data_IF_331224787103
#
_entry.id   IF_331224787103
#
_cell.length_a   1.000
_cell.length_b   1.000
_cell.length_c   1.000
_cell.angle_alpha   90.00
_cell.angle_beta   90.00
_cell.angle_gamma   90.00
#
_symmetry.space_group_name_H-M   'P 1'
#
loop_
_entity.id
_entity.type
_entity.pdbx_description
1 polymer ?
#
# COMPACT_ATOMS: atom_id res chain seq x y z
N UNK A 1 -9.94 28.45 14.65
CA UNK A 1 -10.01 27.18 15.84
C UNK A 1 -8.87 27.17 16.32
N UNK A 2 -8.67 26.86 17.62
CA UNK A 2 -7.48 26.47 18.02
C UNK A 2 -7.44 24.88 18.28
N UNK A 3 -6.97 23.95 17.89
CA UNK A 3 -7.26 22.63 17.98
C UNK A 3 -5.93 22.26 19.40
N UNK A 4 -6.20 22.15 20.49
CA UNK A 4 -5.84 21.79 21.54
C UNK A 4 -5.38 19.75 21.47
N UNK A 5 -4.77 19.79 21.08
CA UNK A 5 -3.69 18.55 20.92
C UNK A 5 -2.95 18.18 22.89
N UNK A 6 -4.11 16.90 23.32
CA UNK A 6 -3.40 16.19 24.74
C UNK A 6 -2.98 15.12 24.23
N UNK A 7 -1.57 14.75 24.79
CA UNK A 7 -0.97 13.54 24.50
C UNK A 7 -1.52 12.64 25.86
N UNK A 8 -2.28 11.98 26.08
CA UNK A 8 -3.12 11.34 27.56
C UNK A 8 -1.66 10.43 28.24
N UNK A 9 -1.09 9.76 27.36
CA UNK A 9 0.52 8.76 27.69
C UNK A 9 1.39 10.12 28.33
N UNK A 10 1.49 10.91 27.78
CA UNK A 10 2.48 11.73 28.12
C UNK A 10 2.02 12.82 29.90
N UNK A 11 1.08 12.89 29.72
CA UNK A 11 0.15 13.18 30.92
C UNK A 11 0.03 12.07 32.46
N UNK A 12 0.17 10.63 31.88
CA UNK A 12 0.62 9.44 32.47
C UNK A 12 1.57 9.38 33.23
N UNK A 13 2.81 9.59 32.25
CA UNK A 13 3.93 10.00 32.45
C UNK A 13 4.47 11.12 33.73
N UNK A 14 3.98 11.85 32.91
CA UNK A 14 4.09 13.32 34.45
C UNK A 14 3.32 12.76 35.41
N UNK A 15 2.69 12.21 35.81
CA UNK A 15 1.75 11.93 36.98
C UNK A 15 3.49 11.11 37.71
N UNK A 16 3.56 9.89 37.04
CA UNK A 16 4.43 8.85 37.83
C UNK A 16 5.64 9.07 38.32
N UNK A 17 6.43 10.57 37.25
CA UNK A 17 7.27 11.08 37.56
C UNK A 17 7.32 12.23 38.51
N UNK A 18 6.12 12.95 38.72
CA UNK A 18 5.77 13.79 39.96
C UNK A 18 5.53 12.94 41.37
N UNK A 19 4.86 11.13 41.35
CA UNK A 19 5.03 10.42 42.49
C UNK A 19 6.23 10.48 42.73
N UNK A 20 7.33 9.86 41.91
CA UNK A 20 8.73 9.74 42.40
C UNK A 20 9.55 10.69 43.17
N UNK A 21 9.32 11.81 42.66
CA UNK A 21 9.86 13.24 43.24
C UNK A 21 9.15 13.10 44.46
N UNK A 22 7.53 12.94 44.49
CA UNK A 22 7.33 13.53 46.21
C UNK A 22 7.83 11.82 46.97
N UNK A 23 7.96 10.71 46.77
CA UNK A 23 8.81 10.02 47.26
C UNK A 23 10.08 9.62 47.59
N UNK A 24 10.97 11.24 47.00
CA UNK A 24 12.16 11.16 47.36
C UNK A 24 12.42 12.20 48.65
N UNK A 25 11.21 13.07 48.47
CA UNK A 25 10.81 14.10 49.06
C UNK A 25 11.00 13.73 50.14
N UNK A 26 9.85 12.80 50.37
CA UNK A 26 9.33 12.19 52.24
C UNK A 26 10.83 11.52 52.46
N UNK A 27 11.24 10.52 51.66
CA UNK A 27 12.39 9.90 51.89
C UNK A 27 13.67 10.82 52.97
N UNK A 28 13.64 11.66 51.99
CA UNK A 28 14.80 12.79 52.57
C UNK A 28 14.08 13.91 53.77
N UNK A 29 12.82 13.97 53.85
CA UNK A 29 12.42 14.87 54.84
C UNK A 29 12.66 13.64 56.13
N UNK A 30 12.28 12.83 56.00
CA UNK A 30 12.09 11.62 57.26
C UNK A 30 13.43 11.07 57.50
N UNK A 31 14.46 11.32 56.81
CA UNK A 31 15.52 10.53 56.97
C UNK A 31 16.57 11.76 57.71
N UNK A 32 16.10 13.34 57.21
CA UNK A 32 16.41 14.53 57.91
C UNK A 32 15.85 14.61 59.08
N UNK A 33 14.78 14.16 59.53
CA UNK A 33 13.77 14.28 60.87
C UNK A 33 14.46 14.10 62.20
N UNK A 34 15.35 13.38 62.49
CA UNK A 34 16.02 13.05 63.72
C UNK A 34 16.94 13.80 63.69
N UNK A 35 17.93 14.20 63.05
CA UNK A 35 19.33 15.33 63.25
C UNK A 35 18.57 16.62 63.38
N UNK A 36 17.68 17.27 63.35
CA UNK A 36 17.12 18.33 63.03
C UNK A 36 16.51 18.70 64.03
N UNK A 37 15.06 17.88 64.81
CA UNK A 37 14.22 17.87 65.94
C UNK A 37 15.25 17.80 67.04
N UNK A 38 16.16 17.06 67.15
CA UNK A 38 17.25 16.83 68.56
C UNK A 38 17.92 17.20 68.63
N UNK A 39 18.02 18.59 68.49
CA UNK A 39 19.40 19.51 68.61
C UNK A 39 19.56 19.81 70.07
N UNK A 40 20.73 19.28 70.48
CA UNK A 40 21.32 19.36 72.01
C UNK A 40 21.80 20.85 72.29
N UNK A 41 21.91 21.62 72.97
CA UNK A 41 22.65 23.01 73.67
C UNK A 41 23.83 22.81 73.93
N UNK A 42 25.10 23.28 72.85
CA UNK A 42 26.33 23.55 72.90
C UNK A 42 27.06 23.72 74.18
N UNK A 43 26.17 24.41 74.97
CA UNK A 43 26.84 24.50 76.56
C UNK A 43 25.66 24.67 77.50
N UNK A 44 26.32 24.46 78.60
CA UNK A 44 25.06 24.55 80.31
C UNK A 44 24.12 26.30 79.63
N UNK A 45 24.39 26.94 79.40
CA UNK A 45 23.88 28.63 79.53
C UNK A 45 22.61 28.30 78.80
N UNK A 46 22.06 29.61 78.89
CA UNK A 46 20.19 29.64 78.84
C UNK A 46 20.38 30.12 77.06
N UNK A 47 21.28 30.56 76.58
CA UNK A 47 21.15 31.13 75.42
C UNK A 47 21.42 30.34 73.97
N UNK A 48 22.59 28.83 74.61
CA UNK A 48 21.99 27.58 73.80
C UNK A 48 21.17 27.06 74.47
N UNK A 49 20.97 26.77 75.11
CA UNK A 49 19.41 26.02 75.60
C UNK A 49 18.44 26.90 74.54
N UNK A 50 18.06 28.44 74.61
CA UNK A 50 17.03 28.69 73.56
C UNK A 50 17.47 28.65 72.46
N UNK A 51 18.64 28.69 71.90
CA UNK A 51 19.07 28.67 70.17
C UNK A 51 18.89 26.97 69.98
N UNK A 52 18.77 25.94 70.76
CA UNK A 52 18.70 24.69 70.73
C UNK A 52 17.36 24.70 70.64
N UNK A 53 16.08 25.11 71.14
CA UNK A 53 15.18 24.67 71.17
C UNK A 53 14.26 25.51 70.11
N UNK A 54 14.96 26.75 69.58
CA UNK A 54 14.63 27.42 68.48
C UNK A 54 14.17 26.97 66.96
N UNK A 55 15.84 26.12 67.28
CA UNK A 55 15.90 25.12 66.05
C UNK A 55 15.45 23.98 65.68
N UNK A 56 15.18 23.42 67.08
CA UNK A 56 14.00 21.74 67.25
C UNK A 56 12.57 22.45 66.70
N UNK A 57 12.25 24.01 67.52
CA UNK A 57 10.73 23.96 67.14
C UNK A 57 10.52 24.42 65.36
N UNK A 58 11.26 25.11 64.96
CA UNK A 58 11.63 25.51 63.54
C UNK A 58 11.46 24.36 62.80
N UNK A 59 12.45 23.04 63.01
CA UNK A 59 12.22 21.97 61.99
C UNK A 59 11.04 20.90 62.30
N UNK A 60 10.25 20.98 63.34
CA UNK A 60 8.96 20.33 63.54
C UNK A 60 7.81 21.47 63.10
N UNK A 61 8.16 22.94 62.96
CA UNK A 61 7.15 23.13 61.88
C UNK A 61 7.51 22.77 60.98
N UNK A 62 9.06 22.75 59.86
CA UNK A 62 8.87 22.05 58.59
C UNK A 62 8.63 21.04 58.57
N UNK A 63 8.75 20.12 59.62
CA UNK A 63 7.83 18.82 59.43
C UNK A 63 6.62 18.75 58.71
N UNK A 64 5.60 19.65 60.07
CA UNK A 64 4.44 19.61 59.54
C UNK A 64 4.06 20.50 58.34
N UNK A 65 4.68 21.56 57.93
CA UNK A 65 4.66 21.65 56.38
C UNK A 65 4.84 20.87 54.89
N UNK A 66 6.04 20.27 55.62
CA UNK A 66 6.07 18.68 54.68
C UNK A 66 4.67 17.99 54.07
N UNK A 67 4.40 17.32 55.66
CA UNK A 67 3.06 16.48 55.37
C UNK A 67 2.27 17.10 54.71
N UNK A 68 1.69 18.22 54.79
CA UNK A 68 0.91 18.75 54.10
C UNK A 68 0.96 19.35 52.64
N UNK A 69 2.19 19.45 52.03
CA UNK A 69 2.84 19.73 50.70
C UNK A 69 2.81 17.69 50.20
N UNK A 70 3.34 17.10 51.02
CA UNK A 70 2.82 15.64 50.43
C UNK A 70 1.22 15.10 50.12
N UNK A 71 0.61 15.74 51.36
CA UNK A 71 -1.02 15.87 50.64
C UNK A 71 -1.38 16.58 49.41
N UNK A 72 -1.21 17.37 49.08
CA UNK A 72 -1.12 17.70 48.07
C UNK A 72 -0.98 17.51 46.95
N UNK A 73 0.60 17.09 46.79
CA UNK A 73 0.92 16.55 45.87
C UNK A 73 0.30 15.39 45.20
N UNK A 74 0.01 14.27 46.32
CA UNK A 74 -1.11 13.36 46.29
C UNK A 74 -2.31 13.47 45.48
N UNK A 75 -2.86 14.52 45.70
CA UNK A 75 -3.99 15.02 45.08
C UNK A 75 -3.88 15.53 43.99
N UNK A 76 -3.10 16.35 43.93
CA UNK A 76 -2.60 17.00 42.04
C UNK A 76 -2.33 15.60 41.48
N UNK A 77 -1.65 14.65 41.38
CA UNK A 77 -1.19 13.20 40.89
C UNK A 77 -2.50 12.82 40.63
N UNK A 78 -3.50 12.79 41.66
CA UNK A 78 -4.92 12.14 41.27
C UNK A 78 -5.62 12.74 40.34
N UNK A 79 -5.98 13.99 40.37
CA UNK A 79 -6.38 15.02 39.61
C UNK A 79 -6.24 15.22 37.90
N UNK A 80 -4.45 14.90 37.78
CA UNK A 80 -4.13 14.54 36.53
C UNK A 80 -4.19 13.11 36.21
N UNK A 81 -4.13 12.14 36.65
CA UNK A 81 -4.96 11.31 36.35
C UNK A 81 -5.92 10.58 35.95
N UNK A 82 -7.31 11.41 37.03
CA UNK A 82 -8.08 11.73 36.37
C UNK A 82 -8.78 12.72 35.13
N UNK A 83 -7.91 13.40 34.78
CA UNK A 83 -7.70 14.61 33.28
C UNK A 83 -7.60 13.41 32.26
N UNK A 84 -6.21 12.96 32.65
CA UNK A 84 -5.82 12.46 31.44
C UNK A 84 -7.07 11.13 30.99
N UNK A 85 -7.51 9.99 31.96
CA UNK A 85 -8.66 9.61 31.82
C UNK A 85 -9.85 9.91 31.09
N UNK A 86 -10.28 11.15 31.67
CA UNK A 86 -11.53 11.63 31.03
C UNK A 86 -11.17 12.43 29.79
N UNK A 87 -9.89 12.66 29.11
CA UNK A 87 -9.54 12.79 27.63
C UNK A 87 -9.92 11.77 27.03
N UNK A 88 -8.97 10.58 27.65
CA UNK A 88 -8.99 9.14 26.33
C UNK A 88 -10.99 9.02 26.30
N UNK A 89 -11.36 9.20 27.28
CA UNK A 89 -13.14 8.74 27.67
C UNK A 89 -13.51 9.41 26.33
N UNK A 90 -13.04 10.89 26.32
CA UNK A 90 -13.75 11.80 25.33
C UNK A 90 -13.31 11.35 24.09
N UNK A 91 -11.97 11.11 23.42
CA UNK A 91 -11.69 10.29 22.17
C UNK A 91 -12.80 8.96 21.79
N UNK A 92 -12.50 8.16 23.01
CA UNK A 92 -13.66 7.13 22.92
C UNK A 92 -14.84 7.27 22.32
N UNK A 93 -15.68 7.75 22.88
CA UNK A 93 -17.33 8.69 22.85
C UNK A 93 -17.11 9.22 21.26
N UNK A 94 -15.72 10.47 21.13
CA UNK A 94 -16.24 10.32 19.94
C UNK A 94 -15.65 9.80 18.44
N UNK A 95 -15.41 8.53 18.75
CA UNK A 95 -15.13 7.42 17.37
C UNK A 95 -16.04 6.54 17.31
N UNK A 96 -16.55 6.16 18.37
CA UNK A 96 -18.26 5.36 18.02
C UNK A 96 -18.78 6.10 16.79
N UNK A 97 -18.93 7.26 16.78
CA UNK A 97 -20.30 7.44 15.53
C UNK A 97 -19.40 7.12 14.11
N UNK A 98 -18.28 7.56 14.53
CA UNK A 98 -17.75 7.46 12.94
C UNK A 98 -17.57 6.06 12.66
N UNK A 99 -16.82 5.02 13.81
CA UNK A 99 -17.54 3.31 13.20
C UNK A 99 -18.83 2.99 12.58
N UNK A 100 -19.87 3.47 13.12
CA UNK A 100 -20.91 3.10 12.55
C UNK A 100 -21.17 3.23 11.51
N UNK A 101 -20.92 4.70 11.05
CA UNK A 101 -21.31 5.13 9.47
C UNK A 101 -20.76 4.24 9.13
N UNK A 102 -19.20 4.28 9.42
CA UNK A 102 -18.58 3.19 8.06
C UNK A 102 -19.06 1.64 8.16
N UNK A 103 -19.40 1.10 9.11
CA UNK A 103 -19.98 -0.11 9.14
C UNK A 103 -21.39 -0.23 8.15
N UNK A 104 -22.05 1.07 7.92
CA UNK A 104 -22.96 1.15 7.19
C UNK A 104 -22.89 1.32 5.95
N UNK A 105 -21.53 2.34 5.61
CA UNK A 105 -21.52 2.12 4.39
C UNK A 105 -20.27 1.63 3.74
N UNK A 106 -20.35 -0.03 3.84
CA UNK A 106 -19.77 -0.80 3.38
C UNK A 106 -18.03 -0.44 2.99
N UNK A 107 -17.41 0.65 3.46
CA UNK A 107 -16.24 1.32 2.83
C UNK A 107 -16.03 2.50 3.60
N UNK A 108 -14.80 3.06 4.02
CA UNK A 108 -14.47 4.04 5.06
C UNK A 108 -14.75 5.59 4.33
N UNK A 109 -15.24 6.54 5.43
CA UNK A 109 -15.29 7.72 4.65
C UNK A 109 -14.16 8.18 3.94
N UNK A 110 -13.43 8.18 5.18
CA UNK A 110 -11.81 8.54 4.62
C UNK A 110 -10.71 7.40 4.64
N UNK A 111 -10.29 6.77 3.53
CA UNK A 111 -9.14 5.94 3.55
C UNK A 111 -8.53 5.35 2.21
N UNK A 112 -7.58 4.83 1.90
CA UNK A 112 -6.73 4.35 1.00
C UNK A 112 -7.81 3.06 0.55
N UNK A 113 -8.05 2.50 -0.45
CA UNK A 113 -8.66 1.49 -0.63
C UNK A 113 -7.24 0.08 -0.33
N UNK A 114 -7.96 -1.02 0.07
CA UNK A 114 -6.62 -1.73 0.18
C UNK A 114 -6.37 -2.65 -1.19
N UNK A 115 -4.27 -2.69 -1.30
CA UNK A 115 -4.65 -3.55 -2.12
C UNK A 115 -5.22 -4.84 -2.91
N UNK A 116 -4.78 -5.14 -4.14
CA UNK A 116 -5.53 -6.76 -4.28
C UNK A 116 -4.71 -7.73 -3.51
N UNK A 117 -4.84 -8.93 -3.73
CA UNK A 117 -4.27 -9.71 -3.15
C UNK A 117 -4.22 -11.44 -4.72
N UNK A 118 -3.47 -12.05 -4.05
CA UNK A 118 -3.69 -13.33 -4.82
C UNK A 118 -4.68 -13.86 -4.91
N UNK A 119 -5.36 -13.97 -3.72
CA UNK A 119 -6.84 -14.70 -3.26
C UNK A 119 -8.05 -13.59 -3.82
N UNK A 120 -7.46 -12.35 -3.58
CA UNK A 120 -8.73 -11.31 -4.08
C UNK A 120 -8.24 -10.22 -5.02
N UNK A 121 -7.62 -10.62 -6.24
CA UNK A 121 -6.88 -9.78 -7.35
C UNK A 121 -7.04 -8.19 -7.38
N UNK A 122 -8.53 -7.95 -7.04
CA UNK A 122 -8.80 -6.75 -7.59
C UNK A 122 -8.46 -5.50 -6.17
N UNK A 123 -7.68 -4.39 -6.95
CA UNK A 123 -8.05 -3.18 -5.75
C UNK A 123 -9.43 -2.80 -4.97
N UNK A 124 -9.59 -3.21 -4.16
CA UNK A 124 -10.22 -2.19 -3.17
C UNK A 124 -10.90 -0.26 -3.30
N UNK A 125 -11.98 -0.29 -3.18
CA UNK A 125 -12.01 1.25 -3.75
C UNK A 125 -11.64 2.37 -2.47
N UNK A 126 -11.53 3.25 -2.64
CA UNK A 126 -10.51 4.10 -1.40
C UNK A 126 -12.05 4.98 -0.61
N UNK A 127 -11.62 5.48 0.13
CA UNK A 127 -12.66 5.99 0.98
C UNK A 127 -13.71 7.45 0.30
N UNK A 128 -15.21 7.25 0.74
CA UNK A 128 -16.20 7.67 0.32
C UNK A 128 -15.99 9.72 -0.23
N UNK A 129 -15.54 10.12 0.65
CA UNK A 129 -15.27 11.50 0.84
C UNK A 129 -13.61 11.51 0.39
N UNK A 130 -12.32 11.07 1.27
CA UNK A 130 -10.85 10.85 0.51
C UNK A 130 -10.26 9.62 0.94
N UNK A 131 -9.84 9.42 -0.25
CA UNK A 131 -9.00 8.23 -0.49
C UNK A 131 -8.44 7.67 -1.66
N UNK A 132 -7.18 7.06 -2.00
CA UNK A 132 -7.29 6.84 -3.53
C UNK A 132 -7.54 5.46 -3.48
N UNK A 133 -7.96 4.81 -4.50
CA UNK A 133 -8.16 3.22 -4.89
C UNK A 133 -7.06 2.71 -4.51
N UNK A 134 -7.06 1.33 -3.92
CA UNK A 134 -6.36 0.33 -4.33
C UNK A 134 -5.36 -0.17 -5.45
N UNK A 135 -4.33 -0.88 -4.99
CA UNK A 135 -3.82 -1.05 -6.60
C UNK A 135 -4.49 -2.91 -6.85
N UNK A 136 -4.36 -2.97 -8.33
CA UNK A 136 -4.43 -4.56 -8.17
C UNK A 136 -3.38 -5.03 -8.53
N UNK A 137 -3.64 -6.50 -8.08
CA UNK A 137 -2.75 -8.04 -7.89
C UNK A 137 -2.04 -8.18 -9.30
N UNK A 138 -0.97 -8.08 -9.29
CA UNK A 138 0.24 -8.64 -10.42
C UNK A 138 -0.11 -10.40 -10.37
N UNK A 139 -0.34 -10.74 -11.98
CA UNK A 139 -0.21 -12.25 -12.08
C UNK A 139 -1.32 -12.31 -12.14
N UNK A 140 -2.45 -11.87 -11.83
CA UNK A 140 -3.70 -12.00 -11.86
C UNK A 140 -4.92 -11.30 -12.99
N UNK A 141 -3.80 -9.84 -13.35
CA UNK A 141 -4.53 -8.98 -13.95
C UNK A 141 -5.74 -8.12 -13.09
N UNK A 142 -5.22 -8.11 -11.66
CA UNK A 142 -6.57 -7.36 -10.88
C UNK A 142 -6.75 -5.89 -11.20
N UNK A 143 -8.26 -5.70 -11.26
CA UNK A 143 -7.99 -4.07 -11.52
C UNK A 143 -7.78 -3.53 -10.50
N UNK A 144 -7.41 -2.03 -10.62
CA UNK A 144 -7.37 -1.06 -9.71
C UNK A 144 -8.77 -0.33 -9.50
N UNK A 145 -8.99 -0.37 -7.80
CA UNK A 145 -10.05 0.16 -7.39
C UNK A 145 -9.77 1.74 -7.71
N UNK A 146 -11.33 1.99 -7.26
CA UNK A 146 -11.79 3.38 -7.95
C UNK A 146 -11.73 4.46 -6.58
N UNK A 147 -11.06 6.06 -6.99
CA UNK A 147 -11.32 6.76 -5.85
C UNK A 147 -12.86 7.00 -4.77
N UNK A 148 -13.51 7.44 -4.64
CA UNK A 148 -14.52 8.22 -3.76
C UNK A 148 -14.66 9.94 -4.54
N UNK A 149 -15.25 10.80 -3.35
CA UNK A 149 -14.88 11.84 -3.92
C UNK A 149 -13.75 12.57 -4.49
N UNK A 150 -12.47 12.17 -3.48
CA UNK A 150 -11.06 13.18 -3.78
C UNK A 150 -10.79 11.72 -3.49
N UNK A 151 -9.24 11.47 -4.63
CA UNK A 151 -8.36 10.43 -4.85
C UNK A 151 -7.88 10.05 -6.11
N UNK A 152 -7.14 9.95 -6.41
CA UNK A 152 -6.51 8.89 -7.49
C UNK A 152 -6.82 7.47 -7.54
N UNK A 153 -7.18 7.37 -8.55
CA UNK A 153 -7.59 5.83 -9.07
C UNK A 153 -6.64 4.70 -9.08
N UNK A 154 -6.78 3.46 -8.33
CA UNK A 154 -5.59 2.63 -8.43
C UNK A 154 -5.18 2.10 -9.54
N UNK A 155 -3.78 1.14 -9.84
CA UNK A 155 -2.99 0.99 -10.70
C UNK A 155 -3.99 -0.48 -11.05
N UNK A 156 -3.73 -0.79 -12.17
CA UNK A 156 -3.98 -2.15 -12.76
C UNK A 156 -3.07 -3.03 -12.91
N UNK A 157 -3.08 -4.23 -12.24
CA UNK A 157 -1.92 -5.15 -12.06
C UNK A 157 -1.83 -5.80 -13.23
N UNK A 158 -0.43 -6.86 -13.20
CA UNK A 158 -0.17 -7.02 -14.43
C UNK A 158 -0.94 -8.89 -15.07
N UNK A 159 -1.07 -9.18 -15.81
CA UNK A 159 -1.66 -10.11 -15.99
C UNK A 159 -0.22 -11.50 -15.76
N UNK A 160 -0.64 -12.82 -16.07
CA UNK A 160 0.09 -13.84 -15.35
C UNK A 160 1.17 -14.19 -17.26
N UNK A 161 2.19 -14.65 -17.12
CA UNK A 161 2.93 -15.39 -18.40
C UNK A 161 2.53 -16.57 -18.56
N UNK A 162 2.30 -17.18 -19.53
CA UNK A 162 1.97 -18.29 -19.92
C UNK A 162 3.17 -18.89 -19.65
N UNK A 163 2.34 -20.29 -18.94
CA UNK A 163 3.82 -21.33 -18.87
C UNK A 163 4.49 -21.72 -19.96
N UNK A 164 6.12 -21.58 -19.92
CA UNK A 164 6.73 -22.00 -21.14
C UNK A 164 6.63 -23.61 -21.66
N UNK A 165 6.85 -24.05 -22.72
CA UNK A 165 6.72 -25.02 -23.11
C UNK A 165 5.26 -25.91 -23.18
N UNK A 166 4.64 -25.18 -23.30
CA UNK A 166 3.30 -25.65 -23.31
C UNK A 166 2.30 -23.97 -24.27
N UNK A 167 3.01 -23.73 -24.96
CA UNK A 167 2.08 -22.32 -26.04
C UNK A 167 1.48 -22.01 -25.00
N UNK A 168 0.90 -21.40 -23.90
CA UNK A 168 -0.18 -20.97 -22.72
C UNK A 168 0.01 -19.29 -23.15
N UNK A 169 -1.08 -18.83 -23.37
CA UNK A 169 -1.48 -17.38 -23.76
C UNK A 169 -0.65 -16.96 -22.29
N UNK A 170 -0.72 -15.33 -22.49
CA UNK A 170 -0.75 -14.44 -21.37
C UNK A 170 -1.62 -14.12 -21.22
N UNK A 171 -1.86 -13.55 -19.67
CA UNK A 171 -3.05 -13.20 -19.12
C UNK A 171 -3.10 -11.85 -19.54
N UNK A 172 -4.35 -11.26 -19.52
CA UNK A 172 -4.51 -9.87 -20.03
C UNK A 172 -3.74 -8.92 -18.26
N UNK A 173 -3.40 -7.57 -18.94
CA UNK A 173 -3.34 -6.23 -17.42
C UNK A 173 -5.16 -6.29 -17.17
N UNK A 174 -5.10 -5.78 -16.10
CA UNK A 174 -5.91 -4.90 -14.82
C UNK A 174 -6.51 -3.98 -15.51
N UNK A 175 -7.76 -3.81 -15.77
CA UNK A 175 -7.58 -2.28 -15.85
C UNK A 175 -7.80 -0.90 -14.71
N UNK A 176 -7.14 0.09 -14.47
CA UNK A 176 -6.85 1.09 -13.81
C UNK A 176 -8.42 1.83 -13.39
N UNK A 177 -7.81 1.83 -11.73
CA UNK A 177 -9.24 2.17 -11.39
C UNK A 177 -9.58 3.43 -11.79
N UNK A 178 -10.73 4.58 -11.58
CA UNK A 178 -11.49 6.26 -11.67
C UNK A 178 -10.97 6.60 -10.52
N UNK A 179 -10.21 7.61 -10.88
CA UNK A 179 -10.28 9.36 -10.02
C UNK A 179 -11.22 9.28 -9.43
N UNK A 180 -11.02 10.52 -8.83
CA UNK A 180 -12.37 11.05 -7.59
C UNK A 180 -13.33 11.50 -8.56
N UNK A 181 -14.42 11.81 -7.69
CA UNK A 181 -15.50 12.16 -8.76
C UNK A 181 -15.36 13.72 -9.00
N UNK A 182 -15.11 14.45 -7.82
CA UNK A 182 -14.59 15.84 -8.29
C UNK A 182 -13.15 16.22 -8.36
N UNK A 183 -12.31 15.61 -7.58
CA UNK A 183 -10.74 15.91 -8.07
C UNK A 183 -10.01 14.70 -7.58
N UNK A 184 -9.32 14.28 -8.92
CA UNK A 184 -8.35 12.69 -9.00
C UNK A 184 -7.94 12.20 -10.39
N UNK A 185 -6.87 12.01 -10.66
CA UNK A 185 -5.94 10.79 -11.90
C UNK A 185 -6.67 9.41 -11.66
N UNK A 186 -7.19 9.32 -12.78
CA UNK A 186 -7.28 7.80 -13.19
C UNK A 186 -6.19 7.08 -12.75
N UNK A 187 -6.04 5.87 -12.50
CA UNK A 187 -4.89 5.00 -12.27
C UNK A 187 -4.81 4.15 -14.07
N UNK A 188 -3.37 3.81 -13.85
CA UNK A 188 -2.75 3.11 -15.53
C UNK A 188 -3.32 1.80 -15.31
N UNK A 189 -3.77 1.26 -16.30
CA UNK A 189 -4.38 -0.10 -16.50
C UNK A 189 -2.80 -0.76 -16.84
N UNK A 190 -2.59 -2.08 -16.38
CA UNK A 190 -1.96 -3.36 -15.79
C UNK A 190 -1.36 -3.66 -17.27
N UNK A 191 0.12 -4.10 -17.29
CA UNK A 191 0.28 -5.24 -18.53
C UNK A 191 0.04 -6.20 -18.91
N UNK A 192 -0.06 -6.42 -20.16
CA UNK A 192 -0.59 -7.82 -20.64
C UNK A 192 0.50 -8.64 -20.19
N UNK A 193 0.40 -9.83 -19.52
CA UNK A 193 1.36 -10.76 -19.40
C UNK A 193 2.13 -11.42 -20.74
N UNK A 194 3.51 -11.80 -20.80
CA UNK A 194 3.76 -12.49 -21.90
C UNK A 194 3.23 -14.21 -22.50
N UNK A 195 2.94 -14.38 -23.70
CA UNK A 195 2.31 -16.03 -24.13
C UNK A 195 3.66 -16.85 -23.76
N UNK A 196 3.66 -18.16 -23.22
CA UNK A 196 4.34 -19.09 -22.92
C UNK A 196 5.27 -20.00 -24.31
N UNK A 197 6.42 -20.54 -24.56
CA UNK A 197 6.43 -21.11 -25.11
C UNK A 197 6.03 -22.10 -26.07
N UNK A 198 6.08 -22.67 -27.78
CA UNK A 198 5.28 -23.78 -27.66
C UNK A 198 6.73 -24.86 -27.03
N UNK A 199 5.83 -26.15 -27.00
CA UNK A 199 6.54 -27.59 -26.84
C UNK A 199 7.32 -27.48 -27.83
N UNK A 200 8.88 -28.14 -27.99
CA UNK A 200 9.52 -28.89 -28.86
C UNK A 200 8.64 -29.94 -29.68
N UNK A 201 8.78 -30.28 -30.41
CA UNK A 201 7.84 -31.71 -30.94
C UNK A 201 9.00 -32.79 -30.78
N UNK A 202 8.09 -33.73 -30.45
CA UNK A 202 9.12 -35.20 -30.60
C UNK A 202 9.64 -35.79 -31.91
N UNK A 203 10.36 -36.42 -32.34
CA UNK A 203 10.57 -37.14 -32.99
C UNK A 203 9.54 -37.34 -34.50
N UNK A 204 9.51 -36.59 -35.55
CA UNK A 204 8.58 -36.39 -36.53
C UNK A 204 7.18 -36.04 -36.21
N UNK A 205 7.27 -34.76 -35.34
CA UNK A 205 6.11 -34.53 -34.71
C UNK A 205 6.46 -32.61 -34.76
N UNK A 206 5.01 -31.77 -35.22
CA UNK A 206 5.12 -30.34 -36.09
C UNK A 206 5.40 -29.84 -33.88
N UNK A 207 6.53 -29.08 -34.17
CA UNK A 207 6.12 -28.28 -32.62
C UNK A 207 5.38 -27.32 -31.82
N UNK A 208 4.44 -27.05 -31.19
CA UNK A 208 3.61 -26.89 -30.64
C UNK A 208 3.70 -25.39 -30.53
N UNK A 209 2.54 -24.60 -31.65
CA UNK A 209 2.49 -23.14 -31.52
C UNK A 209 2.78 -22.68 -30.21
N UNK A 210 3.43 -21.38 -30.15
CA UNK A 210 3.66 -20.34 -29.17
C UNK A 210 2.51 -19.34 -28.84
N UNK A 211 2.33 -19.58 -27.48
CA UNK A 211 1.35 -18.49 -26.56
C UNK A 211 1.15 -17.21 -27.09
N UNK A 212 0.01 -16.38 -27.14
CA UNK A 212 -0.67 -15.51 -27.49
C UNK A 212 -0.12 -14.32 -25.93
N UNK A 213 0.26 -13.51 -26.67
CA UNK A 213 0.85 -12.35 -25.26
C UNK A 213 -0.62 -11.51 -24.78
N UNK A 214 -0.74 -11.41 -23.73
CA UNK A 214 -1.79 -10.83 -22.93
C UNK A 214 -2.13 -9.31 -23.39
N UNK A 215 -3.80 -9.06 -23.22
CA UNK A 215 -3.97 -7.65 -23.88
C UNK A 215 -3.81 -6.74 -22.77
N UNK A 216 -3.07 -5.50 -22.75
CA UNK A 216 -2.76 -4.53 -21.95
C UNK A 216 -4.63 -4.04 -21.23
N UNK A 217 -4.55 -3.64 -20.09
CA UNK A 217 -5.50 -3.42 -19.15
C UNK A 217 -6.01 -1.47 -19.55
N UNK A 218 -6.78 -0.98 -19.91
CA UNK A 218 -7.71 0.34 -19.87
C UNK A 218 -7.02 1.07 -18.54
N UNK A 219 -6.65 2.34 -19.13
CA UNK A 219 -6.23 3.09 -18.17
C UNK A 219 -8.02 3.75 -17.56
N UNK A 220 -7.69 4.32 -16.29
CA UNK A 220 -8.81 4.39 -15.45
C UNK A 220 -9.41 6.01 -15.94
N UNK A 221 -10.37 6.09 -15.45
CA UNK A 221 -11.17 8.17 -16.11
C UNK A 221 -10.80 8.85 -14.82
N UNK A 222 -10.51 10.06 -15.13
CA UNK A 222 -10.80 11.04 -14.03
C UNK A 222 -11.97 12.16 -14.04
N UNK A 223 -12.24 12.08 -12.84
CA UNK A 223 -13.71 12.40 -12.64
C UNK A 223 -14.52 14.16 -12.76
N UNK A 224 -14.29 15.21 -12.60
CA UNK A 224 -14.63 16.73 -12.70
C UNK A 224 -12.97 17.08 -12.81
N UNK A 225 -12.34 16.90 -12.36
CA UNK A 225 -10.98 17.18 -12.63
C UNK A 225 -9.82 16.06 -12.47
N UNK A 226 -8.69 16.19 -13.26
CA UNK A 226 -7.69 15.85 -13.06
C UNK A 226 -7.45 14.87 -14.46
N UNK A 227 -6.31 13.68 -14.47
CA UNK A 227 -5.65 13.19 -15.45
C UNK A 227 -6.57 11.67 -15.64
N UNK A 228 -6.56 11.31 -17.04
CA UNK A 228 -6.72 9.95 -17.51
C UNK A 228 -5.69 9.07 -17.03
N UNK A 229 -5.67 7.77 -16.81
CA UNK A 229 -4.73 7.00 -16.50
C UNK A 229 -4.41 6.58 -17.93
N UNK A 230 -3.08 6.25 -17.75
CA UNK A 230 -2.14 5.47 -19.07
C UNK A 230 -2.82 4.26 -19.52
N UNK A 231 -3.49 3.27 -20.64
CA UNK A 231 -3.52 2.50 -20.84
C UNK A 231 -2.24 1.73 -20.89
N UNK A 232 -2.20 0.13 -20.16
CA UNK A 232 -1.09 -0.74 -19.89
C UNK A 232 -0.48 -1.66 -21.67
N UNK A 233 0.68 -1.67 -21.57
CA UNK A 233 1.33 -2.20 -23.02
C UNK A 233 0.49 -3.45 -23.10
N UNK A 234 0.49 -4.06 -23.87
CA UNK A 234 0.42 -5.49 -24.50
C UNK A 234 1.46 -6.42 -24.65
N UNK A 235 1.25 -7.69 -23.99
CA UNK A 235 2.24 -8.62 -23.53
C UNK A 235 2.87 -9.18 -25.33
N UNK A 236 4.16 -9.51 -25.07
CA UNK A 236 4.47 -10.24 -25.86
C UNK A 236 4.44 -11.97 -26.11
N UNK A 237 4.19 -12.34 -27.27
CA UNK A 237 3.96 -13.25 -27.44
C UNK A 237 5.25 -14.33 -27.56
N UNK A 238 4.79 -15.70 -27.23
CA UNK A 238 5.83 -16.66 -26.67
C UNK A 238 6.42 -17.60 -28.48
N UNK A 239 7.64 -17.66 -28.31
CA UNK A 239 7.93 -18.24 -29.43
C UNK A 239 7.33 -19.60 -30.02
N UNK A 240 6.86 -20.32 -31.11
CA UNK A 240 6.89 -21.54 -31.30
C UNK A 240 7.99 -22.31 -31.21
N UNK A 241 7.17 -23.85 -30.45
CA UNK A 241 8.17 -24.52 -30.44
C UNK A 241 8.90 -25.48 -31.42
N UNK A 242 10.45 -25.80 -31.59
CA UNK A 242 10.86 -26.66 -32.25
C UNK A 242 10.69 -27.67 -32.65
N UNK A 243 11.48 -28.21 -34.08
CA UNK A 243 11.06 -29.38 -34.20
C UNK A 243 12.74 -30.80 -33.90
N UNK A 244 12.72 -31.60 -34.18
CA UNK A 244 13.84 -32.27 -33.97
C UNK A 244 14.60 -33.59 -34.71
N UNK A 245 13.60 -33.68 -35.45
CA UNK A 245 14.01 -34.81 -36.39
C UNK A 245 12.87 -35.07 -37.65
N UNK A 246 13.50 -35.23 -38.87
CA UNK A 246 12.28 -34.82 -39.53
C UNK A 246 12.81 -36.34 -40.93
N UNK A 247 11.52 -36.78 -41.52
CA UNK A 247 11.69 -37.66 -42.88
C UNK A 247 10.37 -37.03 -43.71
N UNK A 248 9.70 -35.97 -43.31
CA UNK A 248 8.69 -35.74 -43.97
C UNK A 248 8.97 -34.36 -44.74
N UNK A 249 8.84 -33.34 -45.16
CA UNK A 249 8.69 -32.08 -45.63
C UNK A 249 7.49 -31.50 -45.14
N UNK A 250 6.78 -32.28 -44.51
CA UNK A 250 5.47 -31.71 -43.57
C UNK A 250 5.52 -31.45 -42.18
N UNK A 251 7.22 -31.56 -42.13
CA UNK A 251 6.93 -31.36 -40.31
C UNK A 251 7.91 -29.84 -40.22
N UNK A 252 6.94 -29.34 -39.25
CA UNK A 252 7.54 -28.15 -39.26
C UNK A 252 7.67 -26.99 -38.21
N UNK A 253 8.84 -26.19 -37.44
CA UNK A 253 8.52 -25.69 -36.01
C UNK A 253 7.37 -24.64 -36.17
N UNK A 254 6.70 -24.75 -34.68
CA UNK A 254 5.31 -24.51 -33.96
C UNK A 254 5.87 -22.96 -34.70
N UNK A 255 4.37 -22.28 -34.89
CA UNK A 255 3.96 -21.10 -35.27
C UNK A 255 4.31 -19.96 -34.20
N UNK A 256 5.14 -18.55 -34.07
CA UNK A 256 5.05 -18.15 -33.02
C UNK A 256 3.83 -17.21 -32.57
N UNK A 257 3.02 -17.03 -31.33
CA UNK A 257 2.27 -16.69 -30.87
C UNK A 257 1.68 -15.00 -31.54
N UNK A 258 0.72 -14.50 -31.68
CA UNK A 258 0.28 -13.25 -31.60
C UNK A 258 0.35 -12.32 -30.07
N UNK A 259 1.25 -11.12 -30.85
CA UNK A 259 1.39 -10.16 -29.96
C UNK A 259 0.05 -9.17 -28.81
N UNK A 260 0.04 -9.48 -28.07
CA UNK A 260 -1.11 -9.04 -27.55
C UNK A 260 -1.54 -7.09 -27.38
N UNK A 261 -2.67 -7.05 -27.55
CA UNK A 261 -2.82 -5.02 -28.05
C UNK A 261 -2.80 -4.84 -26.66
N UNK A 262 -2.39 -3.17 -27.01
CA UNK A 262 -2.25 -2.15 -25.75
C UNK A 262 -3.44 -2.25 -25.37
N UNK A 263 -3.69 -1.54 -24.42
CA UNK A 263 -5.00 -1.17 -23.12
C UNK A 263 -4.60 0.24 -23.84
N UNK A 264 -6.54 0.75 -24.11
CA UNK A 264 -6.75 2.46 -24.37
C UNK A 264 -6.44 3.25 -23.25
N UNK A 265 -5.89 4.31 -23.33
CA UNK A 265 -5.70 5.67 -22.15
C UNK A 265 -7.27 5.73 -21.92
N UNK A 266 -7.11 6.23 -20.47
CA UNK A 266 -8.40 6.84 -19.41
C UNK A 266 -8.71 8.12 -19.90
N UNK A 267 -10.23 8.40 -19.95
CA UNK A 267 -10.32 9.52 -20.08
C UNK A 267 -9.84 10.87 -19.11
N UNK A 268 -9.81 11.83 -19.16
CA UNK A 268 -9.20 13.28 -18.33
C UNK A 268 -10.67 13.83 -18.03
N UNK A 269 -10.56 14.40 -16.83
CA UNK A 269 -11.48 15.19 -16.18
C UNK A 269 -12.42 16.56 -16.82
N UNK A 270 -13.86 15.96 -17.46
CA UNK A 270 -14.87 16.48 -17.66
C UNK A 270 -14.60 18.44 -17.80
N UNK A 271 -14.14 18.46 -17.06
CA UNK A 271 -13.92 19.94 -16.85
C UNK A 271 -12.61 20.52 -17.26
N UNK A 272 -11.86 19.62 -16.69
CA UNK A 272 -10.12 20.05 -16.99
C UNK A 272 -9.43 18.54 -16.64
N UNK A 273 -8.55 18.56 -17.64
CA UNK A 273 -7.15 17.36 -17.55
C UNK A 273 -7.46 16.90 -18.52
N UNK A 274 -6.45 16.18 -18.96
CA UNK A 274 -5.59 15.39 -20.03
C UNK A 274 -5.99 13.90 -19.65
N UNK A 275 -6.79 13.78 -21.83
CA UNK A 275 -6.63 12.22 -21.54
C UNK A 275 -5.25 11.43 -21.37
N UNK A 276 -5.51 10.29 -20.77
CA UNK A 276 -4.35 9.25 -20.69
C UNK A 276 -3.93 8.61 -22.10
N UNK A 277 -2.13 8.10 -22.20
CA UNK A 277 -2.18 7.67 -23.21
C UNK A 277 -2.14 6.23 -23.92
N UNK A 278 -2.43 5.55 -24.77
CA UNK A 278 -2.43 4.09 -25.08
C UNK A 278 -1.47 3.79 -24.82
N UNK A 279 -1.61 2.40 -24.48
CA UNK A 279 -0.41 1.24 -24.49
C UNK A 279 -0.10 0.87 -25.57
N UNK A 280 1.10 0.49 -26.13
CA UNK A 280 2.06 -0.14 -26.79
C UNK A 280 1.48 -1.41 -27.07
N UNK A 281 1.08 -2.01 -28.43
CA UNK A 281 1.31 -3.72 -28.28
C UNK A 281 2.07 -4.22 -28.37
N UNK A 282 2.37 -5.47 -27.76
CA UNK A 282 3.23 -6.67 -27.95
C UNK A 282 3.69 -7.08 -28.97
N UNK A 283 5.09 -7.73 -28.95
CA UNK A 283 6.03 -8.21 -30.17
C UNK A 283 4.94 -9.78 -30.42
N UNK A 284 5.24 -10.04 -31.42
CA UNK A 284 4.84 -10.95 -32.21
C UNK A 284 5.87 -12.44 -31.76
N UNK A 285 5.96 -13.70 -31.62
CA UNK A 285 6.73 -14.61 -31.81
C UNK A 285 7.35 -14.80 -32.40
N UNK A 286 8.43 -15.12 -32.57
CA UNK A 286 9.13 -16.32 -33.46
C UNK A 286 8.48 -17.18 -33.61
N UNK A 287 8.88 -17.93 -34.94
CA UNK A 287 8.71 -19.02 -35.13
C UNK A 287 9.40 -20.19 -34.50
N UNK A 288 9.57 -21.32 -34.05
CA UNK A 288 9.94 -22.59 -33.78
C UNK A 288 10.87 -23.01 -35.05
N UNK A 289 12.31 -23.59 -34.74
CA UNK A 289 13.21 -24.09 -35.46
C UNK A 289 13.16 -25.28 -36.01
N UNK A 290 12.72 -25.49 -37.60
CA UNK A 290 13.28 -26.57 -38.38
C UNK A 290 13.85 -27.72 -37.93
N UNK A 291 13.14 -28.96 -37.90
CA UNK A 291 14.05 -30.20 -37.50
C UNK A 291 15.31 -30.32 -38.39
N UNK A 292 16.35 -30.95 -38.25
CA UNK A 292 17.61 -31.42 -38.42
C UNK A 292 17.01 -32.99 -39.46
N UNK A 293 17.60 -32.85 -40.76
CA UNK A 293 17.26 -34.30 -41.96
C UNK A 293 17.71 -35.44 -41.45
N UNK A 294 16.95 -36.24 -41.42
CA UNK A 294 17.33 -37.64 -41.18
C UNK A 294 17.08 -38.43 -42.52
N UNK A 295 17.98 -39.50 -42.55
CA UNK A 295 17.99 -39.82 -44.32
C UNK A 295 17.09 -40.79 -44.03
N UNK A 296 16.64 -40.80 -44.77
CA UNK A 296 15.25 -42.45 -44.97
C UNK A 296 15.19 -42.58 -46.11
N UNK A 297 15.77 -43.97 -46.92
CA UNK A 297 15.18 -44.21 -48.25
C UNK A 297 16.10 -43.07 -49.47
N UNK A 298 17.15 -43.23 -49.29
CA UNK A 298 17.75 -42.55 -50.33
C UNK A 298 17.62 -40.94 -50.47
N UNK A 299 16.47 -40.31 -49.87
CA UNK A 299 16.18 -38.86 -49.42
C UNK A 299 16.64 -38.34 -48.12
N UNK A 300 17.23 -37.32 -48.37
CA UNK A 300 17.39 -36.43 -47.05
C UNK A 300 16.10 -34.91 -46.75
N UNK A 301 15.47 -35.39 -45.71
CA UNK A 301 14.26 -34.15 -45.84
C UNK A 301 14.86 -33.27 -44.60
N UNK A 302 15.07 -31.91 -44.64
CA UNK A 302 15.17 -31.22 -43.41
C UNK A 302 13.88 -30.56 -43.19
N UNK A 303 13.39 -30.37 -42.04
CA UNK A 303 12.08 -29.53 -41.46
C UNK A 303 12.18 -28.04 -41.81
N UNK A 304 10.49 -27.61 -42.04
CA UNK A 304 11.14 -26.03 -42.23
C UNK A 304 10.89 -25.46 -40.83
N UNK A 305 11.49 -24.39 -40.98
CA UNK A 305 11.29 -24.04 -39.24
C UNK A 305 9.62 -23.03 -39.74
N UNK A 306 8.89 -22.85 -38.43
CA UNK A 306 8.04 -21.95 -38.08
C UNK A 306 7.68 -20.69 -38.54
N UNK A 307 6.50 -20.44 -38.81
CA UNK A 307 6.52 -19.17 -39.13
C UNK A 307 6.12 -17.95 -37.80
N UNK A 308 6.64 -16.61 -38.26
CA UNK A 308 6.40 -15.96 -37.06
C UNK A 308 4.95 -15.63 -36.87
N UNK A 309 4.94 -15.02 -35.90
CA UNK A 309 3.30 -14.41 -35.21
C UNK A 309 3.13 -13.00 -35.24
N UNK A 310 2.28 -12.57 -35.56
CA UNK A 310 1.85 -11.23 -35.80
C UNK A 310 2.30 -9.97 -34.51
N UNK A 311 2.40 -9.31 -34.33
CA UNK A 311 2.46 -7.95 -33.41
C UNK A 311 1.35 -7.87 -33.26
N UNK A 312 0.87 -7.18 -31.66
CA UNK A 312 -0.16 -7.06 -31.38
C UNK A 312 -0.57 -5.23 -31.19
N UNK A 313 -1.78 -4.85 -32.14
CA UNK A 313 -1.82 -3.13 -31.98
C UNK A 313 -1.62 -2.59 -30.58
N UNK A 314 -1.25 -1.10 -31.05
CA UNK A 314 -1.57 0.05 -29.90
C UNK A 314 -2.81 0.19 -29.39
N UNK A 315 -3.36 0.75 -28.28
CA UNK A 315 -4.56 1.08 -27.76
C UNK A 315 -4.68 2.84 -28.01
N UNK A 316 -6.00 3.21 -27.82
CA UNK A 316 -6.15 4.56 -28.15
C UNK A 316 -5.42 4.99 -27.03
N UNK A 317 -5.52 6.72 -27.16
CA UNK A 317 -5.24 7.64 -26.06
C UNK A 317 -7.03 7.79 -25.60
N UNK A 318 -7.05 8.77 -24.22
CA UNK A 318 -8.28 8.92 -23.83
C UNK A 318 -8.17 10.35 -24.53
N UNK A 319 -9.79 10.52 -24.24
CA UNK A 319 -10.22 11.93 -24.29
C UNK A 319 -9.75 13.04 -23.40
N UNK A 320 -9.69 14.17 -23.97
CA UNK A 320 -9.44 15.31 -22.68
C UNK A 320 -10.97 16.13 -22.70
N UNK A 321 -10.57 16.67 -21.13
CA UNK A 321 -12.11 17.57 -21.10
C UNK A 321 -12.04 18.65 -21.48
N UNK A 322 -13.37 19.55 -21.54
CA UNK A 322 -13.77 20.77 -21.94
C UNK A 322 -12.98 21.45 -22.42
N UNK A 323 -11.97 21.95 -21.09
CA UNK A 323 -10.82 22.94 -21.10
C UNK A 323 -9.56 22.23 -21.39
N UNK A 324 -9.09 20.87 -21.86
CA UNK A 324 -8.09 20.12 -21.83
C UNK A 324 -7.59 20.34 -23.40
N UNK A 325 -6.47 20.21 -23.73
CA UNK A 325 -5.75 20.19 -24.99
C UNK A 325 -5.84 18.20 -24.89
N UNK A 326 -6.12 17.46 -26.03
CA UNK A 326 -5.88 16.61 -26.29
C UNK A 326 -4.97 15.75 -26.82
#
# INVERSE_FOLDING_TARGET
MFFTTVAPEALTAAAANVQSIASALGDANAAAAAGTTGVLAAGADQVSTALASLFSGHALDYQAVSAQAAQFHSQFTQALAGAANSYAAAEAANAGPLQSIESLLSRPIIGNGADGTAASPNGQDGGWLYGNGGNGYNGAGGNGGSAGLIGNGGAGGSGANGAAGTGAAGGSGGSGGNGGWLWGNGGAGGAGGIGGTGATGAAHVTGSPGGNGGTGGAGGAAGLFGTGGAGGAGGAAGQGGGSTSSTSPTEYGGTGGVGGAGGAGGAGGWLYGQGGAGGVGGAGGAGGTGADGTQSDDQAYGGWGGNGGVGGTGGSGGSAGLFGDG
#
